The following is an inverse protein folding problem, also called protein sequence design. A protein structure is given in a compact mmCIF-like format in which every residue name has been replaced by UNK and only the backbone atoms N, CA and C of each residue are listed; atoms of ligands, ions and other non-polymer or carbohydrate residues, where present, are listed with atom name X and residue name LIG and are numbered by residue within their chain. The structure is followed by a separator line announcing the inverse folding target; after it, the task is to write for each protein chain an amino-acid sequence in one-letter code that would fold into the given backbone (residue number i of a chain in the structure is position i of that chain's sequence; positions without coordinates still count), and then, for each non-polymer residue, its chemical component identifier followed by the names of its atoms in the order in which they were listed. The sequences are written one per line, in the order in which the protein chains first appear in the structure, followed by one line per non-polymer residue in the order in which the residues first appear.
data_IF_894720873990
#
_entry.id   IF_894720873990
#
_cell.length_a   1.000
_cell.length_b   1.000
_cell.length_c   1.000
_cell.angle_alpha   90.00
_cell.angle_beta   90.00
_cell.angle_gamma   90.00
#
_symmetry.space_group_name_H-M   'P 1'
#
loop_
_entity.id
_entity.type
_entity.pdbx_description
1 polymer ?
#
# COMPACT_ATOMS: atom_id res chain seq x y z
N UNK A 1 -25.52 -5.80 -0.79
CA UNK A 1 -24.20 -5.57 -0.17
C UNK A 1 -23.84 -4.18 -1.42
N UNK A 2 -23.99 -3.07 -1.68
CA UNK A 2 -23.69 -2.40 -2.71
C UNK A 2 -21.88 -2.07 -3.05
N UNK A 3 -21.92 -2.72 -4.11
CA UNK A 3 -20.64 -2.54 -4.65
C UNK A 3 -20.23 -0.91 -4.50
N UNK A 4 -19.49 -0.82 -3.38
CA UNK A 4 -19.43 1.23 -3.52
C UNK A 4 -17.93 0.67 -4.73
N UNK A 5 -17.90 1.88 -5.71
CA UNK A 5 -16.77 2.61 -6.22
C UNK A 5 -16.00 1.88 -6.73
N UNK A 6 -14.84 1.17 -7.25
CA UNK A 6 -13.58 0.75 -7.08
C UNK A 6 -12.82 2.06 -6.75
N UNK A 7 -11.88 1.87 -6.09
CA UNK A 7 -10.69 3.49 -5.24
C UNK A 7 -10.59 3.86 -6.40
N UNK A 8 -10.55 5.44 -6.54
CA UNK A 8 -10.24 6.28 -7.47
C UNK A 8 -8.26 5.53 -7.75
N UNK A 9 -7.48 5.77 -9.27
CA UNK A 9 -6.46 6.40 -9.84
C UNK A 9 -5.92 6.48 -8.28
N UNK A 10 -6.02 8.17 -8.03
CA UNK A 10 -5.58 8.70 -7.08
C UNK A 10 -5.87 8.55 -5.59
N UNK A 11 -6.40 7.46 -5.14
CA UNK A 11 -6.73 7.50 -3.91
C UNK A 11 -5.50 6.27 -3.76
N UNK A 12 -5.36 5.81 -4.76
CA UNK A 12 -4.13 4.54 -4.13
C UNK A 12 -2.69 5.00 -4.24
N UNK A 13 -2.60 5.86 -5.60
CA UNK A 13 -1.43 6.58 -5.47
C UNK A 13 -1.31 7.65 -4.42
N UNK A 14 -2.21 7.94 -3.84
CA UNK A 14 -2.16 8.74 -2.44
C UNK A 14 -1.65 7.95 -1.34
N UNK A 15 -2.41 6.68 -1.38
CA UNK A 15 -1.94 5.74 -0.02
C UNK A 15 -0.30 5.10 -0.45
N UNK A 16 -0.09 4.85 -1.64
CA UNK A 16 1.11 4.38 -1.84
C UNK A 16 2.41 5.20 -1.43
N UNK A 17 2.20 6.34 -1.97
CA UNK A 17 2.84 7.57 -1.45
C UNK A 17 3.11 8.12 0.29
N UNK A 18 2.41 7.55 0.74
CA UNK A 18 1.68 7.79 2.24
C UNK A 18 2.31 6.51 2.76
N UNK A 19 2.48 5.02 2.01
CA UNK A 19 3.45 3.88 3.03
C UNK A 19 4.79 4.38 2.19
N UNK A 20 4.95 4.64 1.50
CA UNK A 20 6.37 5.21 1.26
C UNK A 20 7.25 6.30 2.36
N UNK A 21 6.51 7.21 1.72
CA UNK A 21 6.93 8.08 2.95
C UNK A 21 7.04 7.43 4.41
N UNK A 22 5.91 7.00 4.89
CA UNK A 22 6.17 5.86 6.23
C UNK A 22 8.08 5.16 6.60
N UNK A 23 7.64 4.34 5.49
CA UNK A 23 8.41 3.59 5.00
C UNK A 23 10.16 4.01 5.49
N UNK A 24 10.30 5.15 4.44
CA UNK A 24 11.49 6.31 4.66
C UNK A 24 11.23 6.69 6.64
N UNK A 25 10.74 6.92 7.20
CA UNK A 25 10.57 7.90 7.68
C UNK A 25 10.87 6.52 9.29
N UNK A 26 10.16 5.47 9.19
CA UNK A 26 10.72 4.28 10.18
C UNK A 26 12.35 4.07 9.82
N UNK A 27 12.96 4.33 8.39
CA UNK A 27 13.93 3.48 7.80
C UNK A 27 15.37 4.74 8.60
N UNK A 28 14.45 5.94 8.76
CA UNK A 28 15.27 7.00 9.23
C UNK A 28 15.56 7.10 10.47
N UNK A 29 14.46 6.83 11.37
CA UNK A 29 14.18 7.31 12.77
C UNK A 29 14.33 6.21 13.45
N UNK A 30 14.01 4.78 13.20
CA UNK A 30 13.94 3.38 14.01
C UNK A 30 15.96 2.96 13.69
N UNK A 31 16.38 2.13 14.57
CA UNK A 31 17.60 1.07 14.49
C UNK A 31 17.00 0.17 13.33
N UNK A 32 17.83 -0.23 12.59
CA UNK A 32 17.67 -1.71 11.67
C UNK A 32 17.48 -2.70 11.96
N UNK A 33 16.36 -2.82 12.71
CA UNK A 33 16.01 -4.53 13.26
C UNK A 33 15.56 -5.09 11.93
N UNK A 34 16.06 -6.51 11.58
CA UNK A 34 15.48 -7.50 10.72
C UNK A 34 14.18 -7.73 10.84
N UNK A 35 13.46 -7.89 12.42
CA UNK A 35 11.58 -7.72 12.36
C UNK A 35 10.83 -6.39 12.01
N UNK A 36 11.66 -5.02 12.01
CA UNK A 36 11.56 -4.04 11.39
C UNK A 36 10.93 -4.20 10.20
N UNK A 37 11.75 -5.04 9.19
CA UNK A 37 11.67 -5.09 7.90
C UNK A 37 10.95 -5.77 7.57
N UNK A 38 10.60 -7.24 7.97
CA UNK A 38 9.45 -8.21 7.70
C UNK A 38 8.41 -7.60 8.15
N UNK A 39 8.19 -6.35 9.08
CA UNK A 39 6.84 -5.48 9.40
C UNK A 39 6.56 -4.82 8.22
N UNK A 40 7.21 -4.25 7.62
CA UNK A 40 7.35 -2.98 6.62
C UNK A 40 6.98 -4.03 4.89
N UNK A 41 7.21 -5.44 5.13
CA UNK A 41 6.99 -6.22 3.70
C UNK A 41 5.75 -6.08 3.93
N UNK A 42 5.11 -7.08 5.16
CA UNK A 42 3.85 -7.24 5.53
C UNK A 42 3.03 -6.27 5.39
N UNK A 43 3.31 -5.10 5.90
CA UNK A 43 2.37 -3.43 5.45
C UNK A 43 2.33 -3.15 4.00
N UNK A 44 3.54 -3.02 3.34
CA UNK A 44 3.35 -3.47 2.30
C UNK A 44 2.18 -3.97 1.64
N UNK A 45 2.45 -5.06 1.51
CA UNK A 45 1.33 -6.61 1.07
C UNK A 45 0.03 -5.96 1.50
N UNK A 46 -0.51 -5.48 2.40
CA UNK A 46 -1.60 -5.47 2.56
C UNK A 46 -2.11 -3.59 1.68
N UNK A 47 -0.98 -3.22 2.31
CA UNK A 47 -1.37 -1.53 1.02
C UNK A 47 -1.80 -1.80 -0.04
N UNK A 48 -0.75 -2.50 -1.11
CA UNK A 48 -0.69 -2.38 -2.31
C UNK A 48 -1.75 -3.71 -2.50
N UNK A 49 -2.47 -4.42 -1.83
CA UNK A 49 -3.41 -5.58 -2.37
C UNK A 49 -4.52 -4.77 -3.01
N UNK A 50 -5.20 -4.24 -1.95
CA UNK A 50 -6.42 -3.14 -2.89
C UNK A 50 -6.22 -2.70 -4.31
N UNK A 51 -5.07 -2.04 -3.98
CA UNK A 51 -4.08 -1.33 -5.67
C UNK A 51 -4.59 -2.71 -7.01
N UNK A 52 -3.72 -3.47 -6.42
CA UNK A 52 -3.61 -4.43 -7.63
C UNK A 52 -5.20 -4.96 -7.78
N UNK A 53 -6.14 -5.15 -6.85
CA UNK A 53 -7.61 -5.99 -6.71
C UNK A 53 -8.06 -5.01 -7.41
N UNK A 54 -7.69 -3.64 -7.45
CA UNK A 54 -8.95 -2.82 -8.33
C UNK A 54 -8.33 -2.45 -10.20
N UNK A 55 -6.56 -2.75 -9.86
CA UNK A 55 -6.14 -2.44 -11.06
C UNK A 55 -6.52 -3.65 -11.82
N UNK A 56 -6.80 -4.76 -11.64
CA UNK A 56 -7.46 -6.10 -12.05
C UNK A 56 -8.51 -6.11 -12.68
N UNK A 57 -9.25 -5.10 -12.17
CA UNK A 57 -11.06 -5.15 -11.85
C UNK A 57 -10.74 -4.30 -13.23
N UNK A 58 -10.33 -3.01 -13.63
CA UNK A 58 -10.19 -2.25 -14.65
C UNK A 58 -9.72 -2.77 -15.67
N UNK A 59 -8.25 -3.79 -15.83
CA UNK A 59 -8.05 -4.10 -17.48
C UNK A 59 -8.87 -5.52 -17.27
N UNK A 60 -10.06 -6.01 -16.66
CA UNK A 60 -10.88 -7.02 -17.44
C UNK A 60 -12.26 -6.79 -17.51
N UNK A 61 -12.47 -5.28 -17.79
CA UNK A 61 -13.39 -4.66 -18.72
C UNK A 61 -12.54 -4.43 -20.14
#
# INVERSE_FOLDING_TARGET
MAYRRPLTPWQMVLFAILWLGMVVWILTASTFNGSTILLLVLSGFLVFYPIVKSWRQRRGK
#
